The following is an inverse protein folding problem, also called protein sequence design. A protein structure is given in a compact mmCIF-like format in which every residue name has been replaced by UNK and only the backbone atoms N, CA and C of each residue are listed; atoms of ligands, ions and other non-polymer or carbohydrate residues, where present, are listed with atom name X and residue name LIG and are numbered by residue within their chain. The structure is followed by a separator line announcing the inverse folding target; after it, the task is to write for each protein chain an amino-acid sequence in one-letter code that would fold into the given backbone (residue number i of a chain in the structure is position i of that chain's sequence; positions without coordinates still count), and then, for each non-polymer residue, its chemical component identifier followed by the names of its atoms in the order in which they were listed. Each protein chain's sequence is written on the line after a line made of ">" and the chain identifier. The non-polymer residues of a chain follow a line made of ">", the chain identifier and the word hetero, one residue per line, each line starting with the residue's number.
data_IF_866851388733
#
_entry.id   IF_866851388733
#
_cell.length_a   1.000
_cell.length_b   1.000
_cell.length_c   1.000
_cell.angle_alpha   90.00
_cell.angle_beta   90.00
_cell.angle_gamma   90.00
#
_symmetry.space_group_name_H-M   'P 1'
#
loop_
_entity.id
_entity.type
_entity.pdbx_description
1 polymer ?
#
# COMPACT_ATOMS: atom_id res chain seq x y z
N UNK A 1 -26.65 -17.59 -10.87
CA UNK A 1 -25.99 -17.51 -10.04
C UNK A 1 -25.31 -16.18 -11.40
N UNK A 2 -25.77 -15.29 -10.52
CA UNK A 2 -25.48 -13.90 -11.97
C UNK A 2 -23.63 -13.49 -12.35
N UNK A 3 -23.73 -13.61 -13.55
CA UNK A 3 -22.29 -13.31 -14.23
C UNK A 3 -21.76 -11.71 -14.15
N UNK A 4 -20.92 -11.40 -13.34
CA UNK A 4 -20.85 -10.19 -13.55
C UNK A 4 -20.22 -9.99 -15.25
N UNK A 5 -20.10 -9.08 -16.03
CA UNK A 5 -19.64 -8.85 -16.98
C UNK A 5 -18.29 -8.24 -17.13
N UNK A 6 -17.42 -8.58 -18.11
CA UNK A 6 -16.15 -8.29 -18.32
C UNK A 6 -15.72 -6.71 -18.29
N UNK A 7 -15.06 -5.83 -17.43
CA UNK A 7 -15.29 -4.27 -17.15
C UNK A 7 -16.01 -3.30 -16.11
N UNK A 8 -16.68 -4.47 -15.39
CA UNK A 8 -17.65 -4.14 -14.05
C UNK A 8 -17.29 -3.89 -12.90
N UNK A 9 -15.70 -4.03 -12.92
CA UNK A 9 -15.29 -3.78 -11.39
C UNK A 9 -14.64 -2.09 -11.55
N UNK A 10 -14.21 -1.29 -12.61
CA UNK A 10 -13.76 -0.27 -12.56
C UNK A 10 -14.68 0.61 -13.68
N UNK A 11 -15.49 1.02 -13.67
CA UNK A 11 -16.34 2.24 -14.46
C UNK A 11 -15.55 3.19 -14.38
N UNK A 12 -14.81 3.69 -15.31
CA UNK A 12 -14.27 5.09 -15.13
C UNK A 12 -15.22 6.40 -15.29
N UNK A 13 -14.97 7.39 -14.83
CA UNK A 13 -16.32 8.28 -14.91
C UNK A 13 -15.65 9.01 -15.92
N UNK A 14 -14.44 8.88 -16.65
CA UNK A 14 -14.30 9.58 -17.53
C UNK A 14 -13.21 8.43 -18.56
N UNK A 15 -13.65 8.11 -20.18
CA UNK A 15 -13.38 7.09 -20.49
C UNK A 15 -11.16 6.52 -20.85
N UNK A 16 -10.85 7.90 -20.98
CA UNK A 16 -9.40 8.16 -20.94
C UNK A 16 -8.89 7.81 -19.33
N UNK A 17 -9.78 8.24 -18.27
CA UNK A 17 -9.11 7.96 -17.00
C UNK A 17 -9.47 6.53 -16.52
N UNK A 18 -8.91 5.31 -17.53
CA UNK A 18 -9.01 3.97 -17.11
C UNK A 18 -7.66 3.23 -15.75
N UNK A 19 -7.93 2.09 -15.76
CA UNK A 19 -6.35 1.81 -14.68
C UNK A 19 -4.85 1.95 -15.32
N UNK A 20 -4.85 2.09 -16.50
CA UNK A 20 -3.71 2.28 -16.95
C UNK A 20 -3.35 3.33 -17.44
N UNK A 21 -4.42 4.48 -17.37
CA UNK A 21 -3.81 6.21 -17.02
C UNK A 21 -3.13 6.06 -15.61
N UNK A 22 -4.16 5.46 -14.36
CA UNK A 22 -3.46 5.78 -13.36
C UNK A 22 -2.19 4.96 -13.22
N UNK A 23 -1.62 3.67 -13.64
CA UNK A 23 -0.85 2.73 -13.55
C UNK A 23 0.35 4.24 -14.32
N UNK A 24 0.11 4.14 -15.43
CA UNK A 24 1.11 5.40 -16.48
C UNK A 24 1.01 6.59 -14.83
N UNK A 25 0.78 7.11 -14.72
CA UNK A 25 1.13 8.56 -13.81
C UNK A 25 1.74 7.93 -12.89
N UNK A 26 1.94 6.36 -11.96
CA UNK A 26 2.47 6.09 -10.68
C UNK A 26 3.82 5.63 -11.00
N UNK A 27 3.85 5.18 -12.40
CA UNK A 27 4.97 4.96 -12.87
C UNK A 27 6.27 6.36 -13.45
N UNK A 28 5.37 7.20 -14.12
CA UNK A 28 5.69 8.55 -14.79
C UNK A 28 6.47 9.28 -13.41
N UNK A 29 5.97 9.11 -11.94
CA UNK A 29 6.17 9.78 -10.86
C UNK A 29 7.03 9.57 -10.19
N UNK A 30 7.76 8.00 -10.72
CA UNK A 30 8.92 7.06 -10.04
C UNK A 30 7.81 7.20 -8.06
N UNK A 31 6.50 6.84 -8.30
CA UNK A 31 5.88 6.64 -6.95
C UNK A 31 5.48 5.13 -6.77
N UNK A 32 5.41 4.65 -7.67
CA UNK A 32 5.49 2.93 -7.06
C UNK A 32 6.00 2.15 -8.34
N UNK A 33 6.50 0.78 -8.15
CA UNK A 33 6.58 0.12 -9.22
C UNK A 33 5.41 -0.75 -9.42
N UNK A 34 4.99 -1.95 -10.84
CA UNK A 34 3.88 -2.59 -10.59
C UNK A 34 4.64 -3.87 -11.31
N UNK A 35 4.48 -4.73 -10.97
CA UNK A 35 5.29 -6.20 -11.64
C UNK A 35 4.66 -7.07 -11.58
N UNK A 36 4.43 -7.46 -12.76
CA UNK A 36 2.79 -8.61 -12.97
C UNK A 36 4.05 -9.88 -12.74
N UNK A 37 3.04 -11.04 -12.18
CA UNK A 37 3.69 -12.03 -11.61
C UNK A 37 2.50 -13.27 -12.42
N UNK A 38 3.43 -13.78 -13.42
CA UNK A 38 2.66 -14.28 -14.24
C UNK A 38 2.50 -16.35 -13.94
N UNK A 39 1.85 -17.02 -14.37
CA UNK A 39 1.78 -18.39 -14.38
C UNK A 39 3.00 -18.58 -15.29
N UNK A 40 3.88 -19.84 -14.56
CA UNK A 40 5.04 -20.36 -14.84
C UNK A 40 4.12 -21.21 -16.41
N UNK A 41 3.62 -21.98 -16.04
CA UNK A 41 2.83 -22.96 -16.87
C UNK A 41 2.31 -22.18 -18.39
N UNK A 42 1.69 -20.75 -17.87
CA UNK A 42 1.01 -20.33 -18.91
C UNK A 42 0.84 -19.15 -18.69
N UNK A 43 2.47 -17.97 -19.74
CA UNK A 43 2.66 -16.94 -19.34
C UNK A 43 1.21 -15.73 -19.70
N UNK A 44 0.24 -16.32 -20.32
CA UNK A 44 -0.99 -15.24 -20.78
C UNK A 44 -1.78 -14.74 -19.25
N UNK A 45 -1.38 -15.49 -18.18
CA UNK A 45 -2.37 -15.64 -17.17
C UNK A 45 -1.58 -15.00 -16.11
N UNK A 46 -1.68 -13.41 -15.80
CA UNK A 46 -1.21 -12.97 -14.72
C UNK A 46 -2.36 -13.86 -13.09
N UNK A 47 -1.22 -14.19 -12.09
CA UNK A 47 -1.46 -15.06 -11.24
C UNK A 47 -1.69 -13.65 -9.94
N UNK A 48 -1.09 -12.40 -10.02
CA UNK A 48 -1.12 -11.36 -9.37
C UNK A 48 0.13 -10.54 -9.54
N UNK A 49 -0.65 -9.43 -9.43
CA UNK A 49 0.37 -8.40 -9.45
C UNK A 49 1.29 -7.76 -7.92
N UNK A 50 2.85 -7.43 -8.09
CA UNK A 50 3.48 -6.88 -7.23
C UNK A 50 3.77 -5.66 -7.00
N UNK A 51 2.89 -4.52 -5.76
CA UNK A 51 2.56 -2.78 -6.18
C UNK A 51 3.87 -2.64 -5.12
N UNK A 52 5.12 -2.24 -5.26
CA UNK A 52 5.93 -1.22 -4.86
C UNK A 52 6.23 -0.24 -5.02
N UNK A 53 5.74 0.73 -3.86
CA UNK A 53 5.50 2.19 -3.42
C UNK A 53 7.21 2.41 -3.19
N UNK A 54 7.55 3.19 -3.97
CA UNK A 54 8.62 3.86 -4.35
C UNK A 54 8.92 5.05 -3.47
N UNK A 55 7.73 5.86 -3.62
CA UNK A 55 7.60 7.57 -2.70
C UNK A 55 6.31 8.03 -2.91
N UNK A 56 6.97 9.40 -2.69
CA UNK A 56 5.01 10.55 -2.70
C UNK A 56 5.65 11.42 -3.34
N UNK A 57 5.27 11.94 -3.94
CA UNK A 57 5.59 13.66 -5.13
C UNK A 57 4.88 14.39 -3.83
N UNK A 58 5.37 15.17 -3.03
CA UNK A 58 4.51 16.28 -2.30
C UNK A 58 3.92 17.38 -3.18
N UNK A 59 3.10 18.26 -2.75
CA UNK A 59 2.55 19.29 -3.02
C UNK A 59 3.78 20.33 -3.47
N UNK A 60 4.34 20.47 -2.47
CA UNK A 60 5.70 21.01 -2.94
C UNK A 60 6.44 21.01 -4.63
N UNK A 61 6.62 19.73 -4.42
CA UNK A 61 7.42 19.34 -5.63
C UNK A 61 6.81 19.14 -6.70
N UNK A 62 5.03 19.04 -6.56
CA UNK A 62 4.32 19.01 -8.22
C UNK A 62 4.73 20.41 -8.83
N UNK A 63 4.82 21.55 -8.82
CA UNK A 63 5.10 22.42 -9.50
C UNK A 63 4.64 23.77 -8.55
N UNK A 64 4.69 24.60 -9.22
CA UNK A 64 3.99 26.31 -9.12
C UNK A 64 2.88 26.33 -8.11
N UNK A 65 1.79 25.19 -8.68
CA UNK A 65 0.36 25.08 -8.08
C UNK A 65 -0.29 23.82 -8.05
N UNK A 66 -0.65 22.68 -7.29
CA UNK A 66 -1.51 21.66 -7.16
C UNK A 66 -2.58 21.06 -8.42
N UNK A 67 -3.26 22.37 -8.74
CA UNK A 67 -3.70 22.47 -9.90
C UNK A 67 -3.08 22.36 -11.41
N UNK A 68 -1.70 22.73 -11.31
CA UNK A 68 -1.23 22.29 -12.40
C UNK A 68 -1.16 21.09 -13.58
N UNK A 69 -1.60 21.32 -14.55
CA UNK A 69 -1.92 19.96 -15.23
C UNK A 69 -0.81 19.36 -15.86
N UNK A 70 0.22 17.93 -15.15
CA UNK A 70 1.33 17.34 -15.94
C UNK A 70 1.00 16.64 -17.10
N UNK A 71 1.25 16.83 -18.13
CA UNK A 71 1.38 15.76 -19.47
C UNK A 71 1.89 14.37 -19.23
N UNK A 72 0.91 13.02 -19.58
CA UNK A 72 1.13 11.81 -19.33
C UNK A 72 2.07 11.66 -20.62
N UNK A 73 3.01 10.69 -20.45
CA UNK A 73 3.90 10.23 -21.39
C UNK A 73 3.62 9.14 -21.90
N UNK A 74 3.27 8.47 -21.37
CA UNK A 74 3.46 7.00 -21.07
C UNK A 74 2.09 6.40 -21.68
N UNK A 75 1.13 7.02 -22.35
CA UNK A 75 0.06 6.24 -22.56
C UNK A 75 -0.88 7.04 -23.78
N UNK A 76 -1.32 6.69 -24.93
CA UNK A 76 -2.00 7.27 -25.81
C UNK A 76 -3.38 7.89 -25.93
N UNK A 77 -3.95 8.50 -25.90
CA UNK A 77 -5.25 8.47 -26.18
C UNK A 77 -6.26 7.84 -27.00
N UNK A 78 -7.25 7.66 -26.52
CA UNK A 78 -8.13 7.02 -27.95
C UNK A 78 -8.41 8.16 -29.08
N UNK A 79 -8.29 9.21 -28.94
CA UNK A 79 -8.67 10.49 -30.00
C UNK A 79 -6.78 10.79 -30.35
N UNK A 80 -6.01 10.54 -30.10
CA UNK A 80 -4.18 10.66 -30.56
C UNK A 80 -4.45 12.15 -29.80
N UNK A 81 -5.69 12.80 -28.79
CA UNK A 81 -4.57 13.73 -27.87
C UNK A 81 -3.97 13.75 -27.09
N UNK A 82 -3.12 14.75 -26.52
CA UNK A 82 -2.35 14.45 -25.58
C UNK A 82 -2.96 14.11 -23.91
N UNK A 83 -2.61 13.31 -23.01
CA UNK A 83 -3.32 13.22 -21.52
C UNK A 83 -2.79 14.29 -20.83
N UNK A 84 -3.70 14.18 -19.91
CA UNK A 84 -2.92 15.20 -18.32
C UNK A 84 -3.57 14.96 -17.18
N UNK A 85 -2.78 15.03 -16.59
CA UNK A 85 -3.39 14.90 -14.87
C UNK A 85 -2.95 16.00 -14.05
N UNK A 86 -3.75 15.87 -13.36
CA UNK A 86 -3.86 16.68 -11.71
C UNK A 86 -3.17 15.77 -10.40
N UNK A 87 -2.75 16.55 -9.50
CA UNK A 87 -2.46 16.13 -8.13
C UNK A 87 -2.97 15.50 -7.44
N UNK A 88 -4.44 15.77 -7.58
CA UNK A 88 -5.19 14.46 -7.36
C UNK A 88 -5.65 13.05 -8.40
N UNK A 89 -5.44 13.60 -9.45
CA UNK A 89 -5.26 12.10 -10.33
C UNK A 89 -3.98 11.75 -10.12
N UNK A 90 -2.94 12.06 -9.78
CA UNK A 90 -2.28 11.23 -8.67
C UNK A 90 -2.33 10.47 -7.18
N UNK A 91 -3.22 11.32 -6.48
CA UNK A 91 -3.79 10.90 -5.29
C UNK A 91 -4.83 9.64 -5.48
N UNK A 92 -5.60 9.90 -6.51
CA UNK A 92 -6.73 8.69 -7.15
C UNK A 92 -5.65 7.35 -7.33
N UNK A 93 -4.37 7.84 -7.89
CA UNK A 93 -3.75 6.39 -9.00
C UNK A 93 -3.30 5.51 -8.08
N UNK A 94 -3.35 5.83 -6.68
CA UNK A 94 -2.52 4.61 -6.08
C UNK A 94 -3.96 3.78 -5.23
N UNK A 95 -5.21 4.15 -5.28
CA UNK A 95 -6.23 3.61 -5.26
C UNK A 95 -6.65 2.74 -6.53
N UNK A 96 -6.98 4.07 -7.68
CA UNK A 96 -7.66 2.91 -8.95
C UNK A 96 -6.84 2.04 -9.74
N UNK A 97 -5.51 2.33 -9.40
CA UNK A 97 -4.38 0.83 -10.34
C UNK A 97 -4.80 -0.55 -9.45
N UNK A 98 -5.42 -0.53 -8.12
CA UNK A 98 -5.64 -1.86 -7.39
C UNK A 98 -7.11 -2.15 -8.13
N UNK A 99 -7.98 -1.75 -8.41
CA UNK A 99 -8.97 -2.04 -9.10
C UNK A 99 -9.05 -2.71 -10.49
N UNK A 100 -7.87 -3.06 -10.88
CA UNK A 100 -7.28 -4.33 -12.19
C UNK A 100 -8.57 -5.32 -11.74
N UNK A 101 -9.06 -6.12 -12.74
CA UNK A 101 -9.34 -6.74 -13.13
C UNK A 101 -9.42 -7.94 -14.24
N UNK A 102 -9.46 -9.46 -13.45
CA UNK A 102 -8.92 -10.45 -14.79
C UNK A 102 -10.17 -11.08 -15.03
N UNK A 103 -10.67 -12.40 -15.52
CA UNK A 103 -11.39 -12.83 -15.90
C UNK A 103 -12.46 -13.26 -14.93
N UNK A 104 -11.92 -13.88 -13.97
CA UNK A 104 -12.75 -14.65 -12.55
C UNK A 104 -12.81 -13.51 -11.39
N UNK A 105 -12.88 -12.05 -11.96
CA UNK A 105 -13.42 -11.50 -11.11
C UNK A 105 -12.37 -11.04 -9.39
N UNK A 106 -11.75 -12.02 -9.28
CA UNK A 106 -10.83 -12.29 -8.15
C UNK A 106 -9.47 -11.47 -8.74
N UNK A 107 -8.58 -10.52 -7.45
CA UNK A 107 -7.54 -10.63 -7.55
C UNK A 107 -6.52 -10.14 -6.46
N UNK A 108 -5.43 -10.55 -6.42
CA UNK A 108 -4.68 -10.60 -5.31
C UNK A 108 -3.26 -9.27 -5.85
N UNK A 109 -2.86 -8.63 -4.46
CA UNK A 109 -1.73 -7.44 -4.81
C UNK A 109 -0.80 -7.85 -3.59
N UNK A 110 0.31 -8.03 -3.97
CA UNK A 110 1.14 -7.95 -3.27
C UNK A 110 2.18 -6.81 -2.92
N UNK A 111 2.08 -6.15 -1.81
CA UNK A 111 2.46 -4.43 -1.48
C UNK A 111 3.20 -4.52 -0.74
N UNK A 112 4.18 -3.73 -0.94
CA UNK A 112 5.68 -3.22 0.02
C UNK A 112 6.09 -1.61 -0.41
N UNK A 113 6.95 -1.62 0.77
CA UNK A 113 7.76 -0.43 0.04
C UNK A 113 8.87 -0.85 -0.06
N UNK A 114 9.62 0.04 -0.90
CA UNK A 114 10.98 0.05 -1.75
C UNK A 114 11.84 -0.47 -0.54
N UNK A 115 12.86 -0.80 -0.98
CA UNK A 115 14.33 -0.85 0.12
C UNK A 115 14.69 0.43 0.33
N UNK A 116 14.62 1.35 -0.35
CA UNK A 116 15.44 3.51 -0.73
C UNK A 116 14.17 4.00 0.16
N UNK A 117 12.91 3.67 0.16
CA UNK A 117 11.82 4.38 0.76
C UNK A 117 12.16 4.86 2.00
N UNK A 118 12.76 6.24 1.88
CA UNK A 118 13.01 7.17 2.84
C UNK A 118 12.04 8.03 3.62
N UNK A 119 10.84 8.43 2.56
CA UNK A 119 10.13 9.65 2.21
C UNK A 119 9.06 9.71 3.68
N UNK A 120 8.99 10.99 3.88
CA UNK A 120 7.24 11.46 4.61
C UNK A 120 6.00 10.54 3.67
N UNK A 121 5.17 10.12 4.32
CA UNK A 121 3.79 9.49 4.26
C UNK A 121 3.09 10.35 3.84
N UNK A 122 2.21 11.00 2.94
CA UNK A 122 1.38 11.65 3.22
C UNK A 122 -0.02 11.69 3.83
N UNK A 123 -0.75 12.43 4.61
CA UNK A 123 -1.70 12.56 5.45
C UNK A 123 -3.17 11.96 4.31
N UNK A 124 -3.15 11.99 3.29
CA UNK A 124 -4.23 11.73 2.69
C UNK A 124 -3.60 9.52 2.01
N UNK A 125 -3.06 9.69 1.84
CA UNK A 125 -2.42 7.91 2.28
C UNK A 125 -2.80 6.92 3.20
N UNK A 126 -3.19 7.82 4.20
CA UNK A 126 -4.24 7.08 5.73
C UNK A 126 -5.32 6.49 5.30
N UNK A 127 -6.30 7.51 4.55
CA UNK A 127 -7.33 6.73 4.17
C UNK A 127 -7.26 5.60 3.00
N UNK A 128 -6.39 5.50 2.58
CA UNK A 128 -6.06 4.38 1.31
C UNK A 128 -5.55 3.50 2.20
N UNK A 129 -4.55 3.51 3.52
CA UNK A 129 -4.03 2.32 4.46
C UNK A 129 -5.01 1.47 5.34
N UNK A 130 -6.48 2.61 5.70
CA UNK A 130 -7.40 1.89 6.01
C UNK A 130 -8.12 0.82 5.37
N UNK A 131 -8.06 1.27 3.89
CA UNK A 131 -8.73 0.36 2.66
C UNK A 131 -7.79 -0.99 2.52
N UNK A 132 -6.50 -0.76 2.54
CA UNK A 132 -5.89 -1.74 1.97
C UNK A 132 -4.80 -2.31 2.49
N UNK A 133 -4.09 -1.79 3.53
CA UNK A 133 -3.35 -1.97 4.50
C UNK A 133 -3.66 -2.93 5.71
N UNK A 134 -2.62 -3.39 6.44
CA UNK A 134 -3.01 -4.51 6.94
C UNK A 134 -3.34 -4.18 8.30
N UNK A 135 -3.89 -4.59 9.19
CA UNK A 135 -4.38 -4.51 10.70
C UNK A 135 -3.43 -5.66 11.28
N UNK A 136 -3.40 -4.78 12.93
CA UNK A 136 -2.22 -5.53 13.61
C UNK A 136 -3.16 -7.22 13.92
N UNK A 137 -4.18 -7.28 13.81
CA UNK A 137 -4.61 -8.59 14.30
C UNK A 137 -4.63 -9.91 13.10
N UNK A 138 -4.14 -9.47 11.88
CA UNK A 138 -3.32 -10.66 10.98
C UNK A 138 -2.49 -10.87 11.09
N UNK A 139 -1.37 -10.40 11.78
CA UNK A 139 -0.26 -10.50 12.06
C UNK A 139 0.03 -11.64 13.23
N UNK A 140 1.33 -12.78 12.88
CA UNK A 140 1.76 -13.59 14.05
C UNK A 140 2.13 -12.64 15.47
N UNK A 141 1.67 -13.21 16.67
CA UNK A 141 1.52 -12.45 17.90
C UNK A 141 3.12 -11.98 18.11
N UNK A 142 4.12 -12.75 17.86
CA UNK A 142 5.26 -12.05 18.26
C UNK A 142 5.73 -10.75 17.07
N UNK A 143 5.05 -10.22 15.73
CA UNK A 143 4.85 -9.49 15.40
C UNK A 143 4.33 -8.24 16.00
N UNK A 144 2.65 -8.62 16.43
CA UNK A 144 2.02 -8.00 17.45
C UNK A 144 2.31 -7.48 18.62
N UNK A 145 2.94 -8.09 19.40
CA UNK A 145 4.26 -7.64 20.68
C UNK A 145 5.30 -6.60 20.16
N UNK A 146 5.79 -7.08 19.22
CA UNK A 146 7.07 -6.27 18.68
C UNK A 146 6.36 -4.81 17.99
N UNK A 147 5.18 -4.49 17.51
CA UNK A 147 4.76 -3.75 17.39
C UNK A 147 3.73 -2.63 18.53
N UNK A 148 3.37 -3.16 19.66
CA UNK A 148 3.23 -2.91 20.75
C UNK A 148 4.56 -1.69 21.66
N UNK A 149 5.23 -2.79 21.85
CA UNK A 149 6.95 -1.96 22.07
C UNK A 149 7.31 -1.04 21.03
N UNK A 150 7.17 -0.82 20.10
CA UNK A 150 7.41 0.05 18.81
C UNK A 150 6.39 1.02 19.19
N UNK A 151 5.43 1.06 19.47
CA UNK A 151 4.18 1.88 19.95
C UNK A 151 4.88 2.99 21.04
N UNK A 152 5.10 1.79 22.16
CA UNK A 152 5.70 2.84 23.32
C UNK A 152 6.43 3.66 22.96
N UNK A 153 7.76 3.54 21.85
CA UNK A 153 8.81 4.11 21.81
C UNK A 153 8.80 5.62 21.06
N UNK A 154 7.89 5.19 20.46
CA UNK A 154 7.83 6.12 19.10
C UNK A 154 7.33 7.41 19.86
N UNK A 155 6.76 7.94 21.24
CA UNK A 155 5.80 8.97 21.80
C UNK A 155 4.82 9.49 20.79
N UNK A 156 4.38 9.16 19.96
CA UNK A 156 3.25 9.63 19.02
C UNK A 156 2.06 10.50 20.24
N UNK A 157 1.92 11.69 20.37
CA UNK A 157 0.92 12.62 21.07
C UNK A 157 -0.33 12.47 20.78
N UNK A 158 -1.04 12.27 19.40
CA UNK A 158 -2.03 12.24 18.81
C UNK A 158 -2.86 10.89 18.73
N UNK A 159 -4.22 11.55 18.73
CA UNK A 159 -5.32 9.91 18.60
C UNK A 159 -5.19 8.93 17.26
N UNK A 160 -4.82 10.05 16.33
CA UNK A 160 -3.96 9.18 15.11
C UNK A 160 -2.90 7.67 14.74
N UNK A 161 -2.49 7.69 16.54
CA UNK A 161 -1.41 7.09 16.73
C UNK A 161 -1.10 5.43 16.31
N UNK A 162 -2.31 5.12 16.34
CA UNK A 162 -2.36 3.03 16.21
C UNK A 162 -2.10 3.41 14.50
N UNK A 163 -3.04 3.59 13.77
CA UNK A 163 -2.79 3.37 12.36
C UNK A 163 -1.53 4.07 12.00
N UNK A 164 -0.60 4.82 12.55
CA UNK A 164 0.38 5.86 11.81
C UNK A 164 1.77 4.83 12.36
N UNK A 165 1.79 4.09 13.61
CA UNK A 165 1.87 3.06 14.04
C UNK A 165 2.55 2.09 13.19
N UNK A 166 1.51 1.08 12.75
CA UNK A 166 1.58 0.12 12.14
C UNK A 166 2.09 0.35 10.70
N UNK A 167 1.48 1.53 9.97
CA UNK A 167 1.92 1.91 8.76
C UNK A 167 3.68 2.21 8.94
N UNK A 168 4.08 3.17 9.67
CA UNK A 168 5.34 3.69 9.74
C UNK A 168 6.55 2.20 9.92
N UNK A 169 6.00 1.62 11.00
CA UNK A 169 6.56 -0.05 10.92
C UNK A 169 6.85 -0.65 9.97
N UNK A 170 5.55 -0.68 9.30
CA UNK A 170 5.43 -1.28 7.76
C UNK A 170 6.46 -0.84 6.87
N UNK A 171 6.89 0.57 6.78
CA UNK A 171 7.31 0.96 6.04
C UNK A 171 8.94 1.00 6.07
N UNK A 172 8.95 1.39 7.15
CA UNK A 172 10.48 1.19 7.84
C UNK A 172 11.15 0.06 7.79
N UNK A 173 10.32 -0.74 8.19
CA UNK A 173 10.95 -2.26 8.38
C UNK A 173 10.24 -2.96 7.47
N UNK A 174 10.09 -2.52 6.45
CA UNK A 174 9.45 -3.55 4.88
C UNK A 174 8.95 -4.61 4.80
N UNK A 175 7.33 -4.81 5.51
CA UNK A 175 6.71 -5.59 5.98
C UNK A 175 5.91 -5.96 4.85
N UNK A 176 5.80 -7.06 4.14
CA UNK A 176 4.97 -7.00 3.25
C UNK A 176 3.59 -8.03 3.60
N UNK A 177 2.51 -7.13 2.95
CA UNK A 177 1.42 -7.90 2.51
C UNK A 177 0.48 -8.16 1.69
N UNK A 178 -0.76 -8.99 1.37
CA UNK A 178 -1.47 -9.28 0.24
C UNK A 178 -2.83 -8.17 0.75
N UNK A 179 -2.84 -7.27 -0.26
CA UNK A 179 -4.45 -6.96 -0.22
C UNK A 179 -4.97 -7.98 -1.25
N UNK A 180 -6.38 -8.45 -0.96
CA UNK A 180 -6.90 -9.31 -2.00
C UNK A 180 -8.70 -8.71 -2.27
N UNK A 181 -8.64 -8.66 -3.50
CA UNK A 181 -10.65 -8.21 -3.89
C UNK A 181 -11.12 -9.22 -4.35
N UNK A 182 -12.84 -9.41 -3.41
CA UNK A 182 -13.38 -10.18 -4.54
C UNK A 182 -15.22 -9.09 -4.76
N UNK A 183 -15.43 -9.51 -5.54
CA UNK A 183 -17.06 -9.28 -5.71
C UNK A 183 -17.95 -10.08 -5.73
N UNK A 184 -19.07 -10.00 -5.10
CA UNK A 184 -20.21 -10.94 -4.99
C UNK A 184 -21.44 -10.02 -5.53
N UNK A 185 -22.41 -10.58 -5.71
CA UNK A 185 -23.49 -10.35 -5.96
C UNK A 185 -24.33 -11.30 -4.99
N UNK A 186 -25.00 -10.94 -3.94
CA UNK A 186 -25.79 -10.72 -2.50
C UNK A 186 -26.74 -10.45 -2.81
N UNK A 187 -27.78 -11.11 -2.67
CA UNK A 187 -29.65 -10.84 -2.73
C UNK A 187 -29.84 -9.53 -3.83
N UNK A 188 -28.90 -9.32 -4.89
CA UNK A 188 -29.43 -8.77 -6.26
C UNK A 188 -28.56 -6.89 -6.18
N UNK A 189 -27.54 -7.71 -4.84
CA UNK A 189 -27.02 -6.08 -4.85
C UNK A 189 -25.49 -6.37 -5.06
N UNK A 190 -24.63 -5.40 -5.74
CA UNK A 190 -22.98 -5.77 -5.63
C UNK A 190 -21.98 -5.43 -4.79
N UNK A 191 -21.64 -6.41 -3.81
CA UNK A 191 -21.12 -6.31 -2.82
C UNK A 191 -19.57 -6.07 -3.29
N UNK A 192 -18.66 -5.24 -2.79
CA UNK A 192 -16.93 -5.27 -2.85
C UNK A 192 -16.20 -5.80 -1.62
N UNK A 193 -16.20 -6.99 -1.32
CA UNK A 193 -15.37 -7.31 -0.49
C UNK A 193 -13.88 -7.33 -0.81
N UNK A 194 -12.75 -6.62 0.32
CA UNK A 194 -11.48 -6.43 0.35
C UNK A 194 -11.30 -7.55 1.49
N UNK A 195 -9.85 -8.00 1.28
CA UNK A 195 -9.63 -8.43 2.60
C UNK A 195 -8.13 -8.45 2.34
N UNK A 196 -7.63 -8.24 3.82
CA UNK A 196 -6.35 -8.56 3.65
C UNK A 196 -6.04 -9.40 4.63
N UNK A 197 -4.44 -10.14 3.83
CA UNK A 197 -3.88 -11.51 4.57
C UNK A 197 -2.22 -11.39 4.88
N UNK A 198 -1.82 -11.62 6.15
CA UNK A 198 -0.01 -11.45 5.63
C UNK A 198 0.22 -12.48 5.29
N UNK A 199 1.64 -12.06 5.03
CA UNK A 199 2.31 -12.97 4.41
C UNK A 199 3.46 -14.08 4.70
N UNK A 200 2.75 -15.52 4.66
CA UNK A 200 3.26 -16.27 5.29
C UNK A 200 4.53 -16.34 5.25
N UNK A 201 5.40 -16.41 4.11
CA UNK A 201 6.64 -16.85 4.01
C UNK A 201 7.35 -15.68 4.68
N UNK A 202 6.91 -14.64 5.26
CA UNK A 202 7.97 -13.11 5.63
C UNK A 202 8.36 -13.93 6.97
N UNK A 203 9.86 -13.83 6.99
CA UNK A 203 10.84 -13.99 7.82
C UNK A 203 10.57 -12.74 8.80
N UNK A 204 10.39 -13.19 9.95
CA UNK A 204 10.04 -12.21 11.67
C UNK A 204 10.79 -11.84 12.12
N UNK A 205 11.90 -12.83 12.70
CA UNK A 205 13.28 -12.98 13.49
C UNK A 205 13.91 -11.37 13.10
N UNK A 206 14.42 -11.49 11.61
CA UNK A 206 14.84 -10.29 11.59
C UNK A 206 14.72 -8.72 11.74
N UNK A 207 13.07 -8.70 11.29
CA UNK A 207 12.67 -7.31 11.64
C UNK A 207 12.77 -7.24 12.82
N UNK A 208 12.34 -8.47 14.14
CA UNK A 208 12.06 -7.96 15.44
C UNK A 208 13.30 -7.51 16.01
N UNK A 209 14.58 -8.70 15.35
CA UNK A 209 15.66 -8.60 15.59
C UNK A 209 15.93 -6.69 15.23
N UNK A 210 15.90 -6.46 14.35
CA UNK A 210 16.35 -4.66 13.97
C UNK A 210 15.35 -3.84 14.60
N UNK A 211 14.03 -4.06 15.36
CA UNK A 211 13.44 -3.65 16.24
C UNK A 211 14.40 -3.14 17.42
N UNK A 212 14.19 -3.85 17.81
CA UNK A 212 15.18 -4.26 19.02
C UNK A 212 16.99 -3.49 19.16
N UNK A 213 17.72 -3.35 18.03
CA UNK A 213 18.73 -2.99 17.62
C UNK A 213 18.23 -1.52 17.47
N UNK A 214 17.03 -0.86 16.89
CA UNK A 214 16.69 0.29 16.83
C UNK A 214 16.54 1.43 17.89
N UNK A 215 15.52 0.20 18.44
CA UNK A 215 15.12 0.78 19.64
C UNK A 215 15.67 -0.21 21.24
N UNK A 216 16.84 0.22 21.68
CA UNK A 216 17.22 -1.03 22.56
C UNK A 216 16.41 -0.58 24.09
N UNK A 217 15.99 -1.56 24.66
CA UNK A 217 15.70 -2.01 26.16
C UNK A 217 16.50 -1.34 26.31
N UNK A 218 15.70 -0.64 28.01
CA UNK A 218 16.61 0.10 29.05
C UNK A 218 17.55 -1.09 29.80
N UNK A 219 18.40 -0.77 29.85
CA UNK A 219 19.39 -1.34 30.56
C UNK A 219 18.78 -1.51 31.86
N UNK A 220 18.73 -2.47 32.42
CA UNK A 220 17.93 -3.22 34.01
C UNK A 220 19.32 -2.41 34.69
N UNK A 221 19.17 -1.39 35.48
CA UNK A 221 20.44 -1.03 36.35
C UNK A 221 20.35 -2.06 37.52
N UNK A 222 20.72 -2.80 37.75
CA UNK A 222 21.26 -3.32 38.90
C UNK A 222 21.15 -2.26 40.05
N UNK A 223 20.26 -2.34 40.70
CA UNK A 223 20.17 -1.55 42.18
C UNK A 223 21.34 -2.04 42.88
N UNK A 224 22.74 -1.43 43.07
CA UNK A 224 23.73 -1.78 44.04
C UNK A 224 22.58 -1.53 45.48
N UNK A 225 23.11 -2.85 46.19
CA UNK A 225 22.62 -3.39 47.51
C UNK A 225 23.31 -1.93 48.44
N UNK A 226 22.42 -1.11 48.91
CA UNK A 226 22.84 0.07 49.51
C UNK A 226 23.27 -0.66 51.36
N UNK A 227 25.02 -0.53 50.59
CA UNK A 227 25.19 -0.81 52.34
C UNK A 227 24.71 -0.19 53.48
N UNK A 228 23.99 0.12 54.41
CA UNK A 228 23.67 0.99 55.33
C UNK A 228 24.78 0.41 56.38
N UNK A 229 26.03 1.86 56.28
CA UNK A 229 26.59 2.19 57.94
C UNK A 229 26.00 2.53 58.75
#
# INVERSE_FOLDING_TARGET
>A
MEVLLEGSHYIPKHPEKNINYYRCILIQENSARIENIMNKGDPSVVLYHKFIITGFLSCKDWGQHHSLLKKLSGLKSFSGSKLYYSYYDYMDAFEKVLFYQNKNFDHSWFLVFDKKFHGQIPSWFLKWWEMFGPVPQIWLEPLQDTLRYFNSRLQFTNHNSQFLVILYMTSRYRIHWISMRNYAIQDNLLNREFSVKWWDNLKIDPIISQIHKDFPLPVQRNIAPVTRS
#
